data_IF_456780492609
#
_entry.id   IF_456780492609
#
_cell.length_a   1.000
_cell.length_b   1.000
_cell.length_c   1.000
_cell.angle_alpha   90.00
_cell.angle_beta   90.00
_cell.angle_gamma   90.00
#
_symmetry.space_group_name_H-M   'P 1'
#
loop_
_entity.id
_entity.type
_entity.pdbx_description
1 polymer ?
#
# COMPACT_ATOMS: atom_id res chain seq x y z
N UNK A 1 -2.36 -14.13 -6.66
CA UNK A 1 -2.31 -14.02 -5.07
C UNK A 1 -1.07 -14.53 -4.78
N UNK A 2 -0.16 -14.03 -5.14
CA UNK A 2 1.36 -14.34 -4.27
C UNK A 2 1.01 -14.17 -2.97
N UNK A 3 1.82 -15.00 -2.10
CA UNK A 3 1.92 -16.14 -0.71
C UNK A 3 2.85 -14.67 0.19
N UNK A 4 3.42 -13.71 -0.95
CA UNK A 4 4.24 -12.60 -0.16
C UNK A 4 4.69 -11.71 -1.31
N UNK A 5 5.32 -10.68 -1.23
CA UNK A 5 5.52 -9.32 -1.85
C UNK A 5 6.72 -8.96 -1.40
N UNK A 6 7.67 -8.46 -2.35
CA UNK A 6 8.88 -7.38 -1.89
C UNK A 6 9.08 -5.99 -2.49
N UNK A 7 9.20 -5.11 -1.99
CA UNK A 7 9.16 -3.67 -1.81
C UNK A 7 10.47 -3.21 -1.76
N UNK A 8 10.71 -1.56 -1.59
CA UNK A 8 11.41 -0.66 -0.97
C UNK A 8 11.66 -0.42 0.49
N UNK A 9 12.52 -0.86 1.17
CA UNK A 9 12.84 -0.69 2.65
C UNK A 9 12.40 0.94 2.52
N UNK A 10 13.43 1.87 1.66
CA UNK A 10 13.07 3.13 1.75
C UNK A 10 11.62 3.64 1.93
N UNK A 11 10.96 3.44 0.86
CA UNK A 11 9.35 3.71 0.79
C UNK A 11 8.43 3.11 1.69
N UNK A 12 8.66 2.22 2.40
CA UNK A 12 8.00 1.69 3.28
C UNK A 12 8.06 2.28 4.69
N UNK A 13 9.76 2.42 4.62
CA UNK A 13 9.91 3.27 5.90
C UNK A 13 8.95 5.00 5.97
N UNK A 14 9.35 5.41 4.77
CA UNK A 14 9.09 6.95 4.43
C UNK A 14 7.02 6.97 4.56
N UNK A 15 6.59 5.72 4.12
CA UNK A 15 4.86 5.50 4.24
C UNK A 15 4.94 5.20 6.07
N UNK A 16 5.68 4.45 6.70
CA UNK A 16 5.33 4.60 8.34
C UNK A 16 5.42 5.52 9.02
N UNK A 17 6.57 5.98 8.81
CA UNK A 17 7.08 7.62 9.54
C UNK A 17 5.80 8.16 9.17
N UNK A 18 5.72 8.53 7.53
CA UNK A 18 4.20 9.70 7.81
C UNK A 18 3.27 9.20 8.27
N UNK A 19 2.53 8.11 8.13
CA UNK A 19 1.37 7.83 9.32
C UNK A 19 1.98 8.03 10.61
N UNK A 20 2.59 7.61 11.06
CA UNK A 20 3.01 8.56 12.31
C UNK A 20 3.03 9.57 12.52
N UNK A 21 3.83 10.61 11.96
CA UNK A 21 3.76 11.92 11.76
C UNK A 21 2.17 12.46 12.13
N UNK A 22 1.58 11.68 11.26
CA UNK A 22 0.17 12.44 11.18
C UNK A 22 -0.85 12.13 12.16
N UNK A 23 -0.22 11.32 13.17
CA UNK A 23 -0.98 10.81 14.19
C UNK A 23 -1.71 9.12 14.04
N UNK A 24 -1.41 9.07 12.86
CA UNK A 24 -2.39 7.30 12.63
C UNK A 24 -1.72 6.17 13.79
N UNK A 25 -3.02 5.25 14.22
CA UNK A 25 -2.89 4.00 15.67
C UNK A 25 -2.63 3.28 14.39
N UNK A 26 -3.28 2.68 13.08
CA UNK A 26 -3.80 1.56 12.57
C UNK A 26 -3.38 1.25 10.93
N UNK A 27 -2.94 0.63 10.17
CA UNK A 27 -2.75 0.64 9.04
C UNK A 27 -3.67 -0.71 8.60
N UNK A 28 -4.46 -0.45 7.71
CA UNK A 28 -5.02 -1.77 6.76
C UNK A 28 -4.15 -1.69 5.54
N UNK A 29 -3.72 -2.81 5.27
CA UNK A 29 -2.39 -3.07 4.24
C UNK A 29 -3.76 -4.06 3.03
N UNK A 30 -3.19 -3.97 2.18
CA UNK A 30 -4.01 -4.46 0.68
C UNK A 30 -2.48 -4.56 -0.21
N UNK A 31 -2.34 -6.08 -0.84
CA UNK A 31 -1.86 -6.13 -2.15
C UNK A 31 -2.80 -6.01 -3.60
N UNK A 32 -2.69 -5.00 -4.31
CA UNK A 32 -3.29 -4.53 -5.97
C UNK A 32 -2.27 -5.50 -6.88
N UNK A 33 -3.18 -6.38 -7.09
CA UNK A 33 -2.52 -7.27 -8.12
C UNK A 33 -3.45 -6.48 -9.45
N UNK A 34 -2.28 -6.32 -10.79
CA UNK A 34 -3.30 -5.96 -11.87
C UNK A 34 -3.97 -7.36 -12.51
N UNK A 35 -5.17 -7.43 -11.89
CA UNK A 35 -6.43 -7.96 -12.15
C UNK A 35 -6.85 -8.56 -13.63
N UNK A 36 -6.03 -7.94 -14.76
CA UNK A 36 -6.83 -7.70 -15.96
C UNK A 36 -6.40 -8.62 -16.92
N UNK A 37 -7.49 -10.22 -17.18
CA UNK A 37 -7.31 -11.11 -18.43
C UNK A 37 -8.24 -9.58 -19.69
N UNK A 38 -8.46 -8.54 -19.22
CA UNK A 38 -9.85 -7.85 -19.96
C UNK A 38 -9.56 -6.52 -20.50
N UNK A 39 -8.46 -5.88 -19.48
CA UNK A 39 -7.85 -4.42 -20.17
C UNK A 39 -7.01 -4.76 -21.00
N UNK A 40 -7.33 -3.99 -22.01
CA UNK A 40 -6.16 -3.73 -23.14
C UNK A 40 -5.58 -2.21 -22.78
N UNK A 41 -5.20 -1.93 -21.20
CA UNK A 41 -4.35 -0.76 -21.07
C UNK A 41 -3.40 -1.34 -20.60
N UNK A 42 -2.39 -0.93 -21.11
CA UNK A 42 -0.82 -1.22 -19.89
C UNK A 42 -0.84 -1.80 -18.99
N UNK A 43 -0.03 -2.59 -18.39
CA UNK A 43 -0.20 -3.90 -17.50
C UNK A 43 0.29 -2.64 -16.06
N UNK A 44 -0.91 -2.47 -15.28
CA UNK A 44 -0.35 -1.75 -13.76
C UNK A 44 0.74 -2.56 -12.77
N UNK A 45 1.22 -1.42 -12.45
CA UNK A 45 2.35 -2.68 -11.62
C UNK A 45 1.60 -3.02 -10.04
N UNK A 46 1.77 -3.92 -9.49
CA UNK A 46 1.58 -4.62 -8.57
C UNK A 46 2.06 -4.22 -7.44
N UNK A 47 1.11 -3.33 -6.61
CA UNK A 47 0.83 -2.01 -5.09
C UNK A 47 0.77 -2.46 -4.11
N UNK A 48 1.53 -2.25 -3.37
CA UNK A 48 0.79 -2.44 -1.54
C UNK A 48 -0.03 -1.01 -1.34
N UNK A 49 -1.36 -0.93 -1.35
CA UNK A 49 -2.21 -0.02 -1.06
C UNK A 49 -2.21 -0.30 0.93
N UNK A 50 -2.08 1.14 1.13
CA UNK A 50 -1.93 1.55 2.85
C UNK A 50 -3.40 2.28 3.06
N UNK A 51 -4.14 2.46 3.98
CA UNK A 51 -5.12 3.24 4.17
C UNK A 51 -5.02 3.13 5.97
N UNK A 52 -4.88 3.98 6.67
CA UNK A 52 -4.89 4.50 7.98
C UNK A 52 -5.57 5.69 8.70
N UNK A 53 -5.94 4.84 9.83
CA UNK A 53 -6.82 5.15 10.80
C UNK A 53 -6.41 5.64 12.53
N UNK A 54 -6.64 6.51 13.25
CA UNK A 54 -6.47 7.21 14.17
C UNK A 54 -7.09 6.58 15.07
N UNK A 55 -6.89 6.44 16.41
CA UNK A 55 -8.03 5.98 17.62
C UNK A 55 -9.40 7.02 17.84
N UNK A 56 -9.04 7.77 17.63
CA UNK A 56 -9.81 9.25 17.97
C UNK A 56 -10.83 9.39 16.55
N UNK A 57 -10.80 8.75 15.86
CA UNK A 57 -11.49 8.61 14.51
C UNK A 57 -11.56 7.49 13.86
N UNK A 58 -11.73 6.24 14.44
CA UNK A 58 -11.62 4.58 13.97
C UNK A 58 -12.49 4.79 12.71
N UNK A 59 -13.15 5.54 12.11
CA UNK A 59 -14.29 5.10 11.36
C UNK A 59 -14.11 6.30 9.85
N UNK A 60 -12.77 7.00 10.40
CA UNK A 60 -12.25 7.76 8.89
C UNK A 60 -10.70 7.57 8.53
N UNK A 61 -10.81 6.85 7.41
CA UNK A 61 -9.44 6.32 7.08
C UNK A 61 -8.81 7.18 6.23
N UNK A 62 -7.58 7.84 6.51
CA UNK A 62 -6.64 8.35 5.12
C UNK A 62 -5.81 7.30 4.20
N UNK A 63 -6.02 7.40 3.05
CA UNK A 63 -5.10 6.74 1.97
C UNK A 63 -3.68 7.47 1.47
N UNK A 64 -2.97 6.55 1.89
CA UNK A 64 -1.24 6.89 1.64
C UNK A 64 -0.77 6.24 0.03
N UNK A 65 -0.12 7.27 -0.82
CA UNK A 65 0.25 6.64 -1.89
C UNK A 65 1.19 5.26 -1.72
N UNK A 66 0.67 4.33 -2.60
CA UNK A 66 0.78 3.34 -2.91
C UNK A 66 2.28 3.05 -3.19
N UNK A 67 2.92 1.91 -2.42
CA UNK A 67 4.29 1.53 -2.98
C UNK A 67 4.12 0.35 -4.07
N UNK A 68 4.98 0.75 -4.88
CA UNK A 68 5.58 -0.50 -6.25
C UNK A 68 5.95 -1.95 -5.72
N UNK A 69 5.32 -3.11 -5.93
CA UNK A 69 6.40 -4.13 -5.89
C UNK A 69 7.21 -4.55 -6.32
N UNK A 70 8.35 -4.72 -6.50
CA UNK A 70 9.78 -5.24 -7.06
C UNK A 70 9.79 -6.77 -7.30
N UNK A 71 9.59 -5.99 -8.90
CA UNK A 71 9.34 -7.64 -9.70
C UNK A 71 11.50 -8.16 -9.43
N UNK A 72 11.20 -8.88 -8.26
CA UNK A 72 12.86 -9.72 -8.16
C UNK A 72 12.32 -10.86 -9.13
N UNK A 73 13.63 -10.74 -10.03
CA UNK A 73 14.04 -12.15 -10.96
C UNK A 73 14.07 -13.25 -10.37
#
# INVERSE_FOLDING_TARGET
MADSITIKVSELYERAKQMKDDGMDYVEVSILEDDDENFKSDPLPTTLWLSANSKKEPFESVEYEEIEVIETK
#
